data_IF_667902883921
#
_entry.id   IF_667902883921
#
_cell.length_a   1.000
_cell.length_b   1.000
_cell.length_c   1.000
_cell.angle_alpha   90.00
_cell.angle_beta   90.00
_cell.angle_gamma   90.00
#
_symmetry.space_group_name_H-M   'P 1'
#
loop_
_entity.id
_entity.type
_entity.pdbx_description
1 polymer ?
#
# COMPACT_ATOMS: atom_id res chain seq x y z
N UNK A 1 17.81 5.05 19.62
CA UNK A 1 16.84 4.05 19.50
C UNK A 1 15.37 4.02 18.89
N UNK A 2 14.74 5.02 19.17
CA UNK A 2 13.24 5.36 18.89
C UNK A 2 13.09 5.24 17.37
N UNK A 3 14.10 5.33 16.66
CA UNK A 3 14.04 5.64 15.50
C UNK A 3 13.92 4.15 14.60
N UNK A 4 14.79 3.36 15.35
CA UNK A 4 14.50 2.02 14.57
C UNK A 4 13.80 1.19 14.73
N UNK A 5 12.74 1.45 15.85
CA UNK A 5 11.86 0.46 16.45
C UNK A 5 10.63 0.88 15.37
N UNK A 6 10.86 2.44 15.13
CA UNK A 6 9.37 2.61 14.30
C UNK A 6 9.55 2.12 12.68
N UNK A 7 10.72 2.30 12.13
CA UNK A 7 10.67 1.96 10.75
C UNK A 7 10.46 0.54 11.00
N UNK A 8 11.26 -0.49 11.99
CA UNK A 8 10.84 -1.43 11.63
C UNK A 8 9.14 -2.42 11.91
N UNK A 9 8.74 -1.25 12.76
CA UNK A 9 7.21 -1.29 12.63
C UNK A 9 6.27 -1.12 11.26
N UNK A 10 6.38 -0.07 10.82
CA UNK A 10 6.36 0.40 9.24
C UNK A 10 6.50 -0.69 8.41
N UNK A 11 7.98 -1.55 8.07
CA UNK A 11 7.94 -2.67 6.95
C UNK A 11 6.92 -3.52 7.66
N UNK A 12 6.66 -4.08 8.76
CA UNK A 12 5.65 -5.27 9.15
C UNK A 12 4.53 -4.94 8.81
N UNK A 13 3.89 -4.02 9.01
CA UNK A 13 2.69 -2.94 8.85
C UNK A 13 2.66 -3.14 7.48
N UNK A 14 3.38 -3.03 6.60
CA UNK A 14 3.39 -2.89 5.38
C UNK A 14 3.23 -4.10 5.05
N UNK A 15 4.08 -5.29 5.33
CA UNK A 15 4.10 -6.46 4.89
C UNK A 15 2.54 -7.00 4.97
N UNK A 16 2.22 -7.23 6.45
CA UNK A 16 1.33 -7.59 6.18
C UNK A 16 0.03 -6.98 5.69
N UNK A 17 -0.45 -6.46 5.39
CA UNK A 17 -1.23 -5.40 4.68
C UNK A 17 -1.03 -5.98 3.40
N UNK A 18 0.36 -6.12 2.49
CA UNK A 18 0.76 -6.73 1.16
C UNK A 18 0.22 -8.00 1.15
N UNK A 19 0.51 -8.36 2.12
CA UNK A 19 -0.03 -10.19 1.89
C UNK A 19 -1.35 -10.56 2.26
N UNK A 20 -2.15 -9.88 3.28
CA UNK A 20 -3.52 -9.85 3.17
C UNK A 20 -4.11 -9.27 1.84
N UNK A 21 -3.70 -8.31 0.81
CA UNK A 21 -4.18 -7.88 -0.05
C UNK A 21 -3.83 -8.96 -1.61
N UNK A 22 -2.46 -9.74 -1.72
CA UNK A 22 -2.39 -10.84 -2.44
C UNK A 22 -2.55 -12.14 -2.37
N UNK A 23 -2.53 -12.44 -1.18
CA UNK A 23 -2.85 -13.76 -0.35
C UNK A 23 -4.63 -14.17 -0.98
N UNK A 24 -4.93 -15.03 -1.78
CA UNK A 24 -5.94 -15.66 -2.29
C UNK A 24 -7.32 -16.39 -1.14
N UNK A 25 -8.09 -15.84 -0.59
CA UNK A 25 -8.98 -15.87 0.61
C UNK A 25 -9.33 -17.65 0.22
N UNK A 26 -9.31 -18.88 0.94
CA UNK A 26 -10.06 -20.02 1.01
C UNK A 26 -11.51 -19.59 0.49
N UNK A 27 -12.22 -18.82 1.38
CA UNK A 27 -13.64 -19.18 0.77
C UNK A 27 -13.61 -18.81 -0.90
N UNK A 28 -13.19 -17.81 -1.38
CA UNK A 28 -13.26 -17.15 -2.89
C UNK A 28 -12.05 -17.75 -4.00
N UNK A 29 -11.18 -18.80 -3.32
CA UNK A 29 -10.14 -19.14 -4.44
C UNK A 29 -9.18 -17.51 -4.90
N UNK A 30 -10.26 -16.20 -4.50
CA UNK A 30 -9.55 -15.37 -5.26
C UNK A 30 -9.10 -14.24 -3.94
N UNK A 31 -7.75 -13.42 -4.80
CA UNK A 31 -7.10 -12.33 -3.69
C UNK A 31 -8.50 -11.10 -3.42
N UNK A 32 -8.20 -10.13 -2.33
CA UNK A 32 -8.71 -8.95 -2.39
C UNK A 32 -8.23 -8.05 -3.14
N UNK A 33 -7.18 -8.40 -3.80
CA UNK A 33 -6.67 -7.65 -5.00
C UNK A 33 -7.61 -8.12 -6.32
N UNK A 34 -7.81 -9.24 -6.77
CA UNK A 34 -8.36 -9.47 -7.72
C UNK A 34 -9.73 -9.25 -7.68
N UNK A 35 -10.06 -9.41 -6.34
CA UNK A 35 -11.77 -8.88 -6.67
C UNK A 35 -12.08 -7.71 -6.82
N UNK A 36 -11.25 -6.53 -6.24
CA UNK A 36 -11.58 -5.41 -6.69
C UNK A 36 -10.92 -4.59 -7.96
N UNK A 37 -9.90 -5.03 -8.51
CA UNK A 37 -9.35 -4.36 -9.91
C UNK A 37 -9.58 -5.96 -10.90
N UNK A 38 -10.07 -6.92 -10.97
CA UNK A 38 -10.95 -8.01 -11.96
C UNK A 38 -9.38 -8.74 -12.21
N UNK A 39 -8.35 -8.32 -11.99
CA UNK A 39 -7.28 -9.17 -12.21
C UNK A 39 -6.36 -9.79 -11.45
N UNK A 40 -5.33 -10.98 -11.29
CA UNK A 40 -4.54 -11.48 -10.56
C UNK A 40 -3.32 -10.35 -10.54
N UNK A 41 -2.76 -10.46 -8.86
CA UNK A 41 -1.69 -9.28 -8.75
C UNK A 41 -0.76 -9.73 -9.60
N UNK A 42 -0.16 -8.69 -10.53
CA UNK A 42 1.17 -8.71 -11.22
C UNK A 42 1.84 -7.99 -10.33
N UNK A 43 2.86 -8.69 -9.51
CA UNK A 43 4.14 -7.53 -8.84
C UNK A 43 4.57 -6.97 -9.86
N UNK A 44 4.34 -5.34 -9.83
CA UNK A 44 5.31 -4.24 -10.36
C UNK A 44 6.36 -4.73 -10.24
N UNK A 45 7.46 -4.26 -11.34
CA UNK A 45 9.23 -4.31 -10.70
C UNK A 45 9.53 -3.15 -9.72
N UNK A 46 8.84 -2.19 -9.75
CA UNK A 46 8.88 -0.95 -8.83
C UNK A 46 9.20 -1.79 -7.31
N UNK A 47 8.80 -2.63 -6.91
CA UNK A 47 8.68 -3.61 -5.97
C UNK A 47 10.21 -4.13 -4.84
N UNK A 48 10.97 -4.62 -6.10
CA UNK A 48 12.58 -5.26 -6.43
C UNK A 48 13.20 -3.97 -6.89
N UNK A 49 12.95 -3.04 -7.95
CA UNK A 49 13.67 -1.83 -8.53
C UNK A 49 13.19 -0.93 -8.21
N UNK A 50 13.91 0.29 -7.48
CA UNK A 50 13.46 1.68 -7.97
C UNK A 50 13.60 2.11 -9.41
N UNK A 51 12.13 2.08 -10.12
CA UNK A 51 11.95 2.10 -11.20
C UNK A 51 11.74 3.46 -12.10
N UNK A 52 11.71 4.27 -12.80
CA UNK A 52 12.36 5.77 -13.37
C UNK A 52 10.51 6.19 -12.38
N UNK A 53 9.63 5.97 -12.90
CA UNK A 53 8.52 6.17 -12.17
C UNK A 53 8.49 6.41 -10.78
N UNK A 54 9.18 5.87 -10.01
CA UNK A 54 9.57 5.93 -8.86
C UNK A 54 10.08 6.59 -7.77
N UNK A 55 11.45 6.65 -8.95
CA UNK A 55 12.37 8.09 -9.06
C UNK A 55 12.21 9.21 -9.09
N UNK A 56 10.99 9.67 -10.26
CA UNK A 56 10.55 10.53 -10.59
C UNK A 56 9.21 10.57 -9.85
N UNK A 57 8.62 9.97 -8.77
CA UNK A 57 7.61 10.44 -8.07
C UNK A 57 7.56 11.55 -7.06
N UNK A 58 7.26 12.39 -7.74
CA UNK A 58 6.93 13.88 -6.49
C UNK A 58 5.37 13.07 -5.95
N UNK A 59 5.55 13.60 -4.68
CA UNK A 59 4.38 13.29 -4.11
C UNK A 59 2.98 14.60 -4.31
N UNK A 60 1.98 14.55 -4.97
CA UNK A 60 1.35 15.74 -5.11
C UNK A 60 0.77 16.18 -4.30
N UNK A 61 1.09 18.03 -3.85
CA UNK A 61 0.44 18.29 -2.39
C UNK A 61 -0.72 18.62 -2.42
N UNK A 62 -1.50 17.54 -3.21
CA UNK A 62 -3.08 17.32 -2.38
C UNK A 62 -2.93 16.34 -1.50
N UNK A 63 -2.03 16.15 -0.91
CA UNK A 63 -2.01 15.17 0.44
C UNK A 63 -2.86 16.44 1.54
N UNK A 64 -2.30 17.45 1.66
CA UNK A 64 -3.24 18.47 2.38
C UNK A 64 -4.67 18.32 2.05
N UNK A 65 -5.18 18.32 0.90
CA UNK A 65 -6.67 18.42 0.97
C UNK A 65 -7.06 16.72 0.85
N UNK A 66 -6.49 15.56 1.12
CA UNK A 66 -6.49 14.48 1.90
C UNK A 66 -6.88 14.53 3.41
N UNK A 67 -5.66 15.16 3.81
CA UNK A 67 -5.91 14.98 5.64
C UNK A 67 -7.13 16.20 5.71
N UNK A 68 -7.19 17.24 5.38
CA UNK A 68 -8.79 18.03 5.40
C UNK A 68 -10.00 17.11 5.27
N UNK A 69 -9.92 16.70 3.86
CA UNK A 69 -11.20 15.65 3.57
C UNK A 69 -10.96 14.51 4.67
N UNK A 70 -9.91 14.05 5.34
CA UNK A 70 -9.93 12.85 6.54
C UNK A 70 -10.77 13.77 7.48
N UNK A 71 -10.09 15.14 7.97
CA UNK A 71 -10.94 15.31 9.50
C UNK A 71 -11.95 16.06 9.28
N UNK A 72 -12.72 15.94 7.84
CA UNK A 72 -13.89 16.37 7.83
C UNK A 72 -14.81 14.70 7.72
N UNK A 73 -14.27 13.84 7.93
CA UNK A 73 -14.83 12.06 8.02
C UNK A 73 -14.47 11.76 9.42
N UNK A 74 -14.39 12.77 10.30
CA UNK A 74 -14.55 12.41 11.89
C UNK A 74 -15.60 13.45 12.52
N UNK A 75 -16.62 12.83 12.27
CA UNK A 75 -17.72 13.25 12.82
C UNK A 75 -18.40 12.17 13.37
#
# INVERSE_FOLDING_TARGET
MIQGAYKTWIEEVLSILWASRTTPKTSTGESSFSLTFGTKVVIPPEVDYLTFRTESYQEPSSTDRLRENLDFLKE
#
